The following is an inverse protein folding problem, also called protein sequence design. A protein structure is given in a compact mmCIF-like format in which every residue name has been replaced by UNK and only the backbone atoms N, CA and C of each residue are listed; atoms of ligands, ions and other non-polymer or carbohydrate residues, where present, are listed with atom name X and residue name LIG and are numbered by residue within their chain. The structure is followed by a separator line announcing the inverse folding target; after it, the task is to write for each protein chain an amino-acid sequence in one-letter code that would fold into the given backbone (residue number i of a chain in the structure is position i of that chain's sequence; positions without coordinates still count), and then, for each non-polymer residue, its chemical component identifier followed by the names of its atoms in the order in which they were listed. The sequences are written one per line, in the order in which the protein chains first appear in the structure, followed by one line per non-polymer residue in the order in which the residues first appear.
data_IF_386666576962
#
_entry.id   IF_386666576962
#
_cell.length_a   1.000
_cell.length_b   1.000
_cell.length_c   1.000
_cell.angle_alpha   90.00
_cell.angle_beta   90.00
_cell.angle_gamma   90.00
#
_symmetry.space_group_name_H-M   'P 1'
#
loop_
_entity.id
_entity.type
_entity.pdbx_description
1 polymer ?
#
# COMPACT_ATOMS: atom_id res chain seq x y z
N UNK A 1 4.99 -10.48 25.17
CA UNK A 1 4.73 -11.35 24.10
C UNK A 1 5.41 -11.31 23.00
N UNK A 2 6.02 -12.47 22.47
CA UNK A 2 6.55 -12.88 21.41
C UNK A 2 5.96 -12.77 19.83
N UNK A 3 6.47 -11.48 19.24
CA UNK A 3 5.59 -11.27 17.64
C UNK A 3 6.68 -12.15 16.59
N UNK A 4 6.14 -12.91 15.56
CA UNK A 4 6.87 -13.04 14.51
C UNK A 4 6.53 -11.86 13.57
N UNK A 5 7.61 -11.11 13.24
CA UNK A 5 7.13 -10.15 11.99
C UNK A 5 7.63 -10.93 10.42
N UNK A 6 7.06 -10.39 9.54
CA UNK A 6 7.31 -11.28 7.77
C UNK A 6 7.11 -10.13 7.23
N UNK A 7 8.15 -9.95 6.41
CA UNK A 7 7.85 -8.78 5.33
C UNK A 7 7.53 -9.91 3.87
N UNK A 8 6.61 -9.60 3.43
CA UNK A 8 6.12 -10.51 2.11
C UNK A 8 5.42 -9.34 1.08
N UNK A 9 6.11 -8.80 -0.07
CA UNK A 9 6.02 -7.54 -0.77
C UNK A 9 5.04 -8.50 -1.67
N UNK A 10 5.37 -9.54 -1.80
CA UNK A 10 4.79 -10.24 -2.93
C UNK A 10 2.98 -10.12 -2.78
N UNK A 11 2.57 -10.05 -1.41
CA UNK A 11 0.88 -9.63 -0.99
C UNK A 11 0.05 -9.94 -1.96
N UNK A 12 0.16 -8.37 -2.65
CA UNK A 12 -0.82 -7.73 -3.91
C UNK A 12 -0.77 -8.64 -4.60
N UNK A 13 0.37 -9.23 -5.36
CA UNK A 13 -0.21 -10.06 -6.67
C UNK A 13 -0.47 -11.77 -5.57
N UNK A 14 -0.07 -12.26 -4.74
CA UNK A 14 -0.95 -13.46 -4.09
C UNK A 14 -2.81 -13.75 -3.74
N UNK A 15 -2.79 -11.93 -3.61
CA UNK A 15 -3.80 -11.80 -3.13
C UNK A 15 -4.98 -12.27 -4.86
N UNK A 16 -4.21 -11.35 -5.75
CA UNK A 16 -4.60 -11.48 -7.50
C UNK A 16 -4.49 -12.85 -7.64
N UNK A 17 -3.62 -13.63 -7.55
CA UNK A 17 -3.68 -15.38 -7.64
C UNK A 17 -4.48 -16.23 -7.09
N UNK A 18 -4.64 -16.01 -5.71
CA UNK A 18 -5.45 -16.71 -4.98
C UNK A 18 -5.06 -17.59 -4.56
N UNK A 19 -3.90 -18.12 -4.58
CA UNK A 19 -3.36 -19.80 -4.90
C UNK A 19 -2.70 -20.02 -3.34
N UNK A 20 -3.24 -21.09 -2.75
CA UNK A 20 -2.17 -21.92 -1.55
C UNK A 20 -1.00 -21.89 -2.16
N UNK A 21 -0.56 -22.51 -3.29
CA UNK A 21 0.73 -22.69 -3.68
C UNK A 21 1.26 -21.95 -4.92
N UNK A 22 1.55 -20.30 -4.25
CA UNK A 22 1.95 -19.07 -4.91
C UNK A 22 3.37 -18.98 -4.99
N UNK A 23 4.22 -19.35 -6.19
CA UNK A 23 5.48 -18.50 -6.57
C UNK A 23 5.61 -17.21 -6.88
N UNK A 24 5.97 -16.71 -6.29
CA UNK A 24 6.33 -15.31 -6.50
C UNK A 24 7.39 -14.96 -8.06
N UNK A 25 6.75 -13.74 -8.30
CA UNK A 25 8.20 -13.25 -9.67
C UNK A 25 9.30 -12.98 -9.16
N UNK A 26 10.13 -13.38 -9.80
CA UNK A 26 11.70 -13.45 -9.84
C UNK A 26 12.12 -12.19 -8.58
N UNK A 27 11.90 -10.83 -8.88
CA UNK A 27 12.18 -9.12 -8.84
C UNK A 27 11.14 -9.42 -7.05
N UNK A 28 10.23 -10.12 -7.10
CA UNK A 28 9.39 -10.18 -5.32
C UNK A 28 10.04 -10.88 -4.84
N UNK A 29 11.30 -12.25 -5.08
CA UNK A 29 11.57 -13.10 -4.43
C UNK A 29 12.57 -12.49 -3.49
N UNK A 30 13.70 -11.68 -4.96
CA UNK A 30 14.96 -10.82 -4.18
C UNK A 30 14.36 -9.70 -3.80
N UNK A 31 13.33 -8.78 -3.67
CA UNK A 31 12.73 -7.94 -2.79
C UNK A 31 12.78 -8.25 -1.57
N UNK A 32 12.11 -9.71 -1.17
CA UNK A 32 11.58 -10.14 0.24
C UNK A 32 13.16 -10.74 0.64
N UNK A 33 14.25 -11.30 -0.39
CA UNK A 33 15.12 -11.75 0.50
C UNK A 33 16.43 -10.81 0.53
N UNK A 34 16.34 -9.54 -0.01
CA UNK A 34 17.08 -8.06 0.32
C UNK A 34 16.82 -7.50 1.54
N UNK A 35 15.28 -7.27 1.98
CA UNK A 35 14.76 -6.47 2.72
C UNK A 35 13.92 -7.49 3.55
N UNK A 36 14.18 -8.43 3.67
CA UNK A 36 13.16 -9.41 5.02
C UNK A 36 13.70 -8.73 6.39
N UNK A 37 14.52 -7.86 6.72
CA UNK A 37 14.62 -7.52 7.78
C UNK A 37 13.93 -6.04 8.11
N UNK A 38 13.60 -5.16 7.30
CA UNK A 38 12.99 -4.34 7.45
C UNK A 38 11.55 -4.23 8.65
N UNK A 39 11.15 -5.76 9.24
CA UNK A 39 10.46 -5.49 10.20
C UNK A 39 11.28 -5.35 11.70
N UNK A 40 12.28 -5.36 11.42
CA UNK A 40 13.82 -4.95 12.53
C UNK A 40 13.19 -3.14 13.06
N UNK A 41 12.82 -2.42 11.89
CA UNK A 41 12.57 -1.12 12.13
C UNK A 41 11.67 -0.69 13.33
N UNK A 42 10.56 -1.63 13.65
CA UNK A 42 9.16 -1.66 14.48
C UNK A 42 9.12 -2.81 15.41
N UNK A 43 10.00 -3.77 15.18
CA UNK A 43 9.83 -4.90 16.18
C UNK A 43 10.18 -4.72 17.48
N UNK A 44 9.87 -5.29 18.87
CA UNK A 44 9.82 -5.02 19.67
C UNK A 44 11.36 -6.33 20.16
N UNK A 45 12.24 -6.01 21.08
CA UNK A 45 13.54 -6.62 21.58
C UNK A 45 13.43 -7.75 21.55
N UNK A 46 12.17 -8.78 22.07
CA UNK A 46 12.03 -10.07 22.48
C UNK A 46 11.16 -10.76 21.04
N UNK A 47 11.17 -9.69 20.33
CA UNK A 47 10.30 -10.27 18.88
C UNK A 47 11.50 -11.01 17.75
N UNK A 48 10.57 -11.69 16.68
CA UNK A 48 11.47 -12.47 16.00
C UNK A 48 10.64 -12.00 14.33
N UNK A 49 12.03 -11.70 13.62
CA UNK A 49 11.82 -11.16 12.36
C UNK A 49 12.41 -12.42 11.57
N UNK A 50 11.15 -12.95 10.88
CA UNK A 50 11.44 -14.17 9.71
C UNK A 50 11.96 -13.42 8.52
N UNK A 51 13.28 -14.25 8.02
CA UNK A 51 14.21 -13.67 6.97
C UNK A 51 14.46 -14.87 5.75
N UNK A 52 14.97 -14.81 5.09
CA UNK A 52 15.72 -15.94 4.30
C UNK A 52 17.31 -16.33 4.52
N UNK A 53 17.85 -14.60 5.37
CA UNK A 53 19.49 -15.48 5.57
C UNK A 53 19.24 -14.82 6.74
N UNK A 54 19.47 -14.87 7.83
CA UNK A 54 19.41 -14.61 8.85
C UNK A 54 20.82 -13.51 9.35
N UNK A 55 21.80 -14.16 9.12
CA UNK A 55 23.06 -13.30 9.14
C UNK A 55 23.28 -12.37 8.16
N UNK A 56 22.72 -12.69 7.00
CA UNK A 56 22.66 -11.07 6.07
C UNK A 56 22.03 -10.19 6.30
N UNK A 57 20.98 -10.61 7.21
CA UNK A 57 19.85 -9.65 7.48
C UNK A 57 20.61 -8.90 8.54
N UNK A 58 20.79 -9.52 9.64
CA UNK A 58 21.68 -9.10 10.74
C UNK A 58 22.79 -7.98 10.63
N UNK A 59 23.68 -8.31 9.25
CA UNK A 59 24.94 -7.36 8.88
C UNK A 59 24.48 -6.23 8.12
N UNK A 60 22.82 -5.93 7.36
CA UNK A 60 22.43 -5.20 6.74
C UNK A 60 21.83 -4.28 7.75
N UNK A 61 21.29 -5.01 8.87
CA UNK A 61 20.31 -4.14 9.92
C UNK A 61 21.26 -3.42 10.30
N UNK A 62 22.54 -4.00 11.15
CA UNK A 62 22.99 -3.80 11.97
C UNK A 62 23.78 -2.04 12.05
N UNK A 63 24.21 -1.30 10.29
CA UNK A 63 24.67 -0.27 10.44
C UNK A 63 23.38 0.87 10.53
N UNK A 64 22.43 0.61 10.33
CA UNK A 64 20.85 1.47 10.20
C UNK A 64 20.68 1.45 11.98
N UNK A 65 20.96 0.75 12.37
CA UNK A 65 20.53 0.37 13.82
C UNK A 65 21.44 0.88 14.55
N UNK A 66 22.90 1.03 14.80
CA UNK A 66 23.67 1.99 15.04
C UNK A 66 23.32 3.07 15.01
N UNK A 67 22.93 3.17 13.75
CA UNK A 67 22.88 5.17 13.27
C UNK A 67 21.79 5.46 14.17
N UNK A 68 20.67 4.66 14.14
CA UNK A 68 18.98 5.12 14.68
C UNK A 68 19.24 5.13 16.51
N UNK A 69 19.88 3.86 16.87
CA UNK A 69 19.79 3.82 18.25
C UNK A 69 18.67 2.68 18.39
N UNK A 70 18.50 1.78 17.62
CA UNK A 70 17.39 0.88 17.40
C UNK A 70 17.80 -0.41 18.70
N UNK A 71 17.23 -1.03 18.96
CA UNK A 71 17.57 -2.77 19.71
C UNK A 71 17.56 -3.39 18.80
N UNK A 72 18.67 -4.40 19.60
CA UNK A 72 18.70 -5.61 18.63
C UNK A 72 17.39 -6.16 18.66
N UNK A 73 17.58 -7.17 17.50
CA UNK A 73 16.39 -7.98 17.01
C UNK A 73 16.69 -9.25 16.83
N UNK A 74 16.30 -10.46 16.84
CA UNK A 74 16.53 -11.92 17.02
C UNK A 74 15.63 -12.27 15.22
N UNK A 75 16.60 -11.72 14.45
CA UNK A 75 16.25 -12.40 12.67
C UNK A 75 16.54 -14.64 13.20
N UNK A 76 15.44 -14.25 12.41
CA UNK A 76 14.94 -16.42 11.99
C UNK A 76 15.02 -16.74 10.79
N UNK A 77 15.44 -17.73 10.56
CA UNK A 77 15.11 -18.34 9.12
C UNK A 77 14.14 -19.38 9.44
N UNK A 78 13.44 -20.23 7.99
CA UNK A 78 12.02 -20.74 7.94
C UNK A 78 12.47 -22.18 9.26
N UNK A 79 13.80 -22.45 8.74
CA UNK A 79 14.09 -23.92 9.72
C UNK A 79 13.86 -23.92 11.36
N UNK A 80 14.28 -22.45 11.82
CA UNK A 80 13.94 -22.66 13.07
C UNK A 80 12.08 -21.94 13.53
N UNK A 81 11.34 -22.14 12.99
CA UNK A 81 10.27 -21.31 13.11
C UNK A 81 9.35 -22.78 14.19
N UNK A 82 9.79 -23.90 14.00
CA UNK A 82 8.43 -25.10 14.60
C UNK A 82 9.18 -24.79 16.60
N UNK A 83 10.58 -24.30 16.96
CA UNK A 83 11.10 -24.25 18.23
C UNK A 83 11.04 -23.18 17.99
N UNK A 84 10.19 -22.37 17.54
CA UNK A 84 10.46 -20.92 18.42
C UNK A 84 9.38 -20.81 19.52
N UNK A 85 8.90 -19.89 20.57
CA UNK A 85 7.91 -19.63 21.23
C UNK A 85 7.12 -18.44 20.68
N UNK A 86 6.40 -18.44 20.03
CA UNK A 86 5.60 -17.61 19.26
C UNK A 86 4.61 -17.76 19.59
N UNK A 87 3.78 -16.00 20.24
CA UNK A 87 2.83 -16.42 20.24
C UNK A 87 1.34 -15.36 19.19
N UNK A 88 2.28 -14.42 18.35
CA UNK A 88 1.31 -14.01 17.28
C UNK A 88 2.52 -13.55 16.30
N UNK A 89 1.71 -13.77 15.11
CA UNK A 89 2.16 -13.29 13.65
C UNK A 89 1.79 -11.86 13.04
N UNK A 90 2.44 -11.50 12.87
CA UNK A 90 2.50 -9.63 12.07
C UNK A 90 3.39 -10.04 10.52
N UNK A 91 2.36 -10.18 9.50
CA UNK A 91 2.95 -10.06 8.51
C UNK A 91 3.12 -8.38 7.70
N UNK A 92 3.71 -8.66 6.83
CA UNK A 92 2.96 -7.19 6.08
C UNK A 92 1.73 -7.46 5.14
N UNK A 93 1.12 -7.75 4.94
CA UNK A 93 -0.15 -8.77 4.62
C UNK A 93 -0.45 -10.20 5.27
N UNK A 94 -1.35 -10.56 5.00
CA UNK A 94 -2.09 -11.78 4.84
C UNK A 94 -2.47 -12.20 3.56
N UNK A 95 -2.07 -13.38 2.78
CA UNK A 95 -2.88 -13.82 2.12
C UNK A 95 -2.60 -15.62 2.38
N UNK A 96 -3.44 -16.14 1.48
CA UNK A 96 -3.14 -17.79 1.43
C UNK A 96 -2.11 -18.43 1.36
N UNK A 97 -1.32 -18.29 0.72
CA UNK A 97 0.21 -18.39 -0.04
C UNK A 97 1.08 -18.38 0.92
N UNK A 98 1.22 -17.23 2.21
CA UNK A 98 1.50 -17.12 3.42
C UNK A 98 1.41 -18.17 4.42
N UNK A 99 0.07 -18.16 4.19
CA UNK A 99 -0.09 -18.71 5.61
C UNK A 99 -0.11 -20.40 5.25
N UNK A 100 -0.26 -20.73 3.95
CA UNK A 100 0.54 -22.16 3.72
C UNK A 100 1.34 -22.47 3.83
N UNK A 101 2.48 -21.58 3.71
CA UNK A 101 4.29 -21.90 3.94
C UNK A 101 4.32 -22.03 5.21
N UNK A 102 3.65 -21.19 6.37
CA UNK A 102 3.77 -20.85 7.60
C UNK A 102 3.38 -22.10 8.42
N UNK A 103 1.96 -22.90 7.89
CA UNK A 103 2.24 -24.08 8.00
C UNK A 103 2.78 -25.38 7.77
N UNK A 104 3.42 -25.18 6.65
CA UNK A 104 5.06 -26.10 6.07
C UNK A 104 5.60 -26.41 7.23
N UNK A 105 6.33 -24.74 7.39
CA UNK A 105 7.28 -24.80 7.91
C UNK A 105 7.53 -24.72 9.85
N UNK A 106 6.20 -25.28 10.24
CA UNK A 106 5.94 -26.08 11.48
C UNK A 106 5.61 -24.98 12.45
N UNK A 107 4.97 -23.67 12.04
CA UNK A 107 4.09 -22.67 12.79
C UNK A 107 2.43 -23.63 13.53
N UNK A 108 2.27 -23.25 14.61
CA UNK A 108 1.03 -24.13 14.96
C UNK A 108 -0.37 -22.79 14.61
N UNK A 109 -0.77 -23.67 13.78
CA UNK A 109 -2.50 -23.30 12.94
C UNK A 109 -3.15 -22.17 14.10
N UNK A 110 -3.69 -22.61 15.48
CA UNK A 110 -3.96 -21.75 15.92
C UNK A 110 -3.88 -20.01 16.45
N UNK A 111 -2.19 -20.09 15.65
CA UNK A 111 -1.18 -18.36 14.87
C UNK A 111 -1.99 -18.33 13.94
N UNK A 112 -2.61 -18.32 12.87
CA UNK A 112 -3.17 -18.53 12.03
C UNK A 112 -4.18 -18.09 11.42
N UNK A 113 -4.76 -17.05 10.53
CA UNK A 113 -6.38 -17.37 10.03
C UNK A 113 -6.45 -18.18 9.58
N UNK A 114 -7.98 -17.91 9.79
CA UNK A 114 -8.69 -19.34 8.90
C UNK A 114 -9.08 -18.59 7.88
N UNK A 115 -9.08 -19.31 6.21
CA UNK A 115 -9.77 -19.49 5.36
C UNK A 115 -10.81 -18.55 5.16
N UNK A 116 -11.90 -18.53 5.89
CA UNK A 116 -12.96 -17.57 5.76
C UNK A 116 -12.53 -16.30 6.26
N UNK A 117 -11.66 -15.65 6.75
CA UNK A 117 -11.24 -14.61 7.25
C UNK A 117 -10.15 -14.07 6.73
N UNK A 118 -9.52 -15.22 5.65
CA UNK A 118 -8.64 -14.95 4.76
C UNK A 118 -9.04 -14.11 3.78
N UNK A 119 -10.31 -15.00 2.70
CA UNK A 119 -10.92 -14.45 1.65
C UNK A 119 -11.84 -13.63 2.09
N UNK A 120 -12.43 -12.80 3.77
CA UNK A 120 -13.08 -12.04 3.89
C UNK A 120 -12.01 -11.01 3.83
N UNK A 121 -10.57 -10.94 4.48
CA UNK A 121 -9.75 -9.84 4.02
C UNK A 121 -9.19 -9.53 2.64
N UNK A 122 -9.10 -10.81 1.77
CA UNK A 122 -9.06 -10.65 0.54
C UNK A 122 -9.90 -9.79 -0.62
N UNK A 123 -11.57 -10.01 -0.24
CA UNK A 123 -12.48 -9.15 -0.79
C UNK A 123 -12.36 -7.47 0.22
N UNK A 124 -11.94 -7.62 1.06
CA UNK A 124 -11.93 -5.97 1.77
C UNK A 124 -10.14 -5.18 1.34
N UNK A 125 -9.40 -6.26 0.46
CA UNK A 125 -8.30 -5.73 -0.21
C UNK A 125 -8.63 -5.20 -1.51
N UNK A 126 -10.07 -5.56 -2.14
CA UNK A 126 -10.25 -5.44 -3.32
C UNK A 126 -10.59 -3.97 -3.67
N UNK A 127 -9.78 -3.34 -4.94
CA UNK A 127 -10.35 -2.01 -5.01
C UNK A 127 -11.66 -1.49 -4.92
N UNK A 128 -12.83 -2.03 -5.05
CA UNK A 128 -14.16 -1.45 -4.82
C UNK A 128 -13.92 -1.11 -3.38
N UNK A 129 -13.98 -1.80 -2.68
CA UNK A 129 -13.38 -0.83 -1.05
C UNK A 129 -13.15 0.33 -1.00
N UNK A 130 -12.27 0.69 -1.32
CA UNK A 130 -11.47 2.35 -1.96
C UNK A 130 -12.98 3.05 -2.71
N UNK A 131 -13.58 2.47 -3.52
CA UNK A 131 -14.25 2.91 -4.12
C UNK A 131 -15.79 3.55 -3.22
N UNK A 132 -15.71 2.64 -2.34
CA UNK A 132 -17.42 2.47 -1.18
C UNK A 132 -16.75 4.22 -0.31
N UNK A 133 -15.49 3.36 0.45
CA UNK A 133 -14.90 4.73 1.58
C UNK A 133 -15.08 5.71 0.63
N UNK A 134 -14.44 6.00 -0.75
CA UNK A 134 -14.28 7.33 -1.72
C UNK A 134 -15.82 8.48 -1.60
N UNK A 135 -16.91 7.51 -1.66
CA UNK A 135 -18.22 8.05 -0.93
C UNK A 135 -18.09 8.95 0.00
N UNK A 136 -17.91 8.19 0.93
CA UNK A 136 -18.37 8.75 2.46
C UNK A 136 -17.19 9.38 2.69
N UNK A 137 -16.34 9.95 1.68
CA UNK A 137 -15.30 11.00 2.18
C UNK A 137 -15.55 12.30 1.59
N UNK A 138 -16.26 12.65 0.53
CA UNK A 138 -16.49 13.32 -0.05
C UNK A 138 -17.07 14.69 0.72
N UNK A 139 -16.48 15.74 0.50
CA UNK A 139 -16.55 16.80 1.11
C UNK A 139 -16.21 17.90 0.44
N UNK A 140 -16.70 19.45 0.52
CA UNK A 140 -16.17 20.37 -0.62
C UNK A 140 -14.68 20.59 -0.53
N UNK A 141 -13.87 21.01 -1.25
CA UNK A 141 -12.63 20.76 -1.81
C UNK A 141 -11.99 19.38 -1.96
N UNK A 142 -13.06 18.20 -2.55
CA UNK A 142 -12.72 16.93 -2.40
C UNK A 142 -13.46 16.67 -3.66
N UNK A 143 -12.67 15.46 -4.61
CA UNK A 143 -12.80 15.12 -6.07
C UNK A 143 -12.52 13.83 -5.91
N UNK A 144 -13.43 12.69 -6.87
CA UNK A 144 -12.82 11.25 -7.14
C UNK A 144 -13.93 10.26 -7.33
N UNK A 145 -13.99 9.76 -8.25
CA UNK A 145 -14.83 8.92 -8.46
C UNK A 145 -14.48 7.43 -9.09
N UNK A 146 -14.42 6.15 -8.95
CA UNK A 146 -14.38 4.92 -9.19
C UNK A 146 -15.80 4.12 -9.83
N UNK A 147 -15.97 3.40 -10.72
CA UNK A 147 -16.85 2.26 -10.86
C UNK A 147 -16.39 1.06 -10.96
N UNK A 148 -16.95 0.21 -10.63
CA UNK A 148 -16.21 -1.27 -10.91
C UNK A 148 -17.61 -1.67 -12.08
N UNK A 149 -16.38 -2.36 -13.17
CA UNK A 149 -16.96 -2.64 -14.28
C UNK A 149 -16.75 -4.52 -13.87
N UNK A 150 -17.76 -5.12 -14.73
CA UNK A 150 -17.93 -6.50 -14.71
C UNK A 150 -17.77 -7.01 -16.12
N UNK A 151 -17.48 -6.40 -16.94
CA UNK A 151 -17.72 -6.65 -17.92
C UNK A 151 -17.40 -5.37 -19.43
N UNK A 152 -16.82 -5.75 -20.64
CA UNK A 152 -16.36 -4.65 -21.35
C UNK A 152 -17.49 -3.43 -21.69
N UNK A 153 -18.14 -3.79 -21.78
CA UNK A 153 -19.91 -2.87 -22.13
C UNK A 153 -19.48 -1.53 -21.15
N UNK A 154 -19.37 -2.30 -19.91
CA UNK A 154 -19.46 -0.94 -18.69
C UNK A 154 -18.54 -0.30 -19.10
N UNK A 155 -16.53 -0.55 -19.49
CA UNK A 155 -15.63 0.24 -19.00
C UNK A 155 -16.13 0.77 -20.65
N UNK A 156 -16.74 0.82 -21.46
CA UNK A 156 -16.67 1.22 -22.86
C UNK A 156 -17.66 2.74 -22.58
N UNK A 157 -18.64 2.37 -21.64
CA UNK A 157 -19.91 3.36 -21.50
C UNK A 157 -18.99 4.58 -20.21
N UNK A 158 -18.06 3.97 -19.44
CA UNK A 158 -17.02 5.41 -18.30
C UNK A 158 -15.95 5.66 -19.54
N UNK A 159 -15.79 4.79 -20.68
CA UNK A 159 -14.57 5.51 -21.43
C UNK A 159 -15.35 6.72 -22.28
N UNK A 160 -16.84 6.62 -22.72
CA UNK A 160 -17.52 7.95 -23.22
C UNK A 160 -18.15 8.44 -22.66
N UNK A 161 -18.15 8.28 -21.36
CA UNK A 161 -18.69 9.75 -20.09
C UNK A 161 -17.48 10.44 -19.99
N UNK A 162 -16.12 9.90 -19.19
CA UNK A 162 -15.22 10.97 -18.91
C UNK A 162 -14.25 10.88 -20.13
N UNK A 163 -14.19 10.29 -20.98
CA UNK A 163 -13.17 10.32 -22.22
C UNK A 163 -11.83 10.04 -21.84
N UNK A 164 -11.72 10.15 -20.94
CA UNK A 164 -10.08 10.02 -20.61
C UNK A 164 -10.10 9.27 -18.72
N UNK A 165 -9.97 8.25 -18.95
CA UNK A 165 -9.48 7.29 -17.85
C UNK A 165 -8.45 6.46 -17.24
N UNK A 166 -8.32 6.58 -16.34
CA UNK A 166 -7.69 5.19 -15.41
C UNK A 166 -8.34 4.20 -15.20
N UNK A 167 -7.77 2.79 -16.02
CA UNK A 167 -8.35 1.41 -15.41
C UNK A 167 -7.07 0.48 -14.66
N UNK A 168 -7.67 0.16 -13.39
CA UNK A 168 -6.98 -0.55 -12.29
C UNK A 168 -7.75 -2.23 -12.37
N UNK A 169 -6.90 -3.20 -12.14
CA UNK A 169 -6.95 -4.01 -11.86
C UNK A 169 -7.27 -4.50 -10.21
N UNK A 170 -8.17 -5.07 -9.76
CA UNK A 170 -8.74 -5.49 -8.55
C UNK A 170 -7.75 -5.39 -7.61
N UNK A 171 -7.13 -6.49 -7.69
CA UNK A 171 -5.79 -6.75 -6.78
C UNK A 171 -4.12 -6.56 -7.37
N UNK A 172 -3.87 -5.78 -7.41
CA UNK A 172 -2.04 -5.22 -8.08
C UNK A 172 -1.48 -4.20 -7.20
N UNK A 173 -0.04 -4.33 -7.55
CA UNK A 173 0.91 -3.59 -6.89
C UNK A 173 1.74 -2.72 -7.58
N UNK A 174 2.40 -1.51 -7.08
CA UNK A 174 3.31 -0.98 -8.10
C UNK A 174 3.12 -0.61 -9.55
N UNK A 175 1.89 0.18 -9.65
CA UNK A 175 1.32 0.51 -11.02
C UNK A 175 1.35 -0.42 -11.97
N UNK A 176 1.55 -1.80 -11.89
CA UNK A 176 1.74 -2.77 -13.18
C UNK A 176 0.05 -2.98 -13.39
N UNK A 177 -0.60 -3.22 -12.35
CA UNK A 177 -2.03 -3.36 -13.45
C UNK A 177 -2.82 -1.73 -13.29
N UNK A 178 -2.16 -1.16 -13.57
CA UNK A 178 -2.96 0.43 -14.12
C UNK A 178 -2.71 0.90 -15.22
N UNK A 179 -3.22 0.94 -16.13
CA UNK A 179 -3.69 1.67 -17.91
C UNK A 179 -4.54 2.90 -17.68
N UNK A 180 -3.98 3.67 -18.66
CA UNK A 180 -4.64 4.99 -19.14
C UNK A 180 -5.29 4.96 -20.62
N UNK A 181 -6.37 5.30 -20.19
CA UNK A 181 -6.82 5.25 -21.95
C UNK A 181 -7.75 6.81 -22.45
N UNK A 182 -7.62 7.02 -23.54
CA UNK A 182 -7.87 8.33 -23.81
C UNK A 182 -8.71 8.01 -25.15
N UNK A 183 -9.83 8.52 -24.97
CA UNK A 183 -10.66 8.18 -26.39
C UNK A 183 -9.86 9.08 -27.45
N UNK A 184 -9.69 10.69 -27.59
CA UNK A 184 -8.91 11.32 -28.55
C UNK A 184 -7.74 10.55 -29.45
N UNK A 185 -7.02 9.74 -28.28
CA UNK A 185 -5.93 8.71 -29.25
C UNK A 185 -6.35 7.22 -29.34
N UNK A 186 -7.45 7.02 -29.56
CA UNK A 186 -7.82 6.05 -30.23
C UNK A 186 -8.43 5.78 -30.98
N UNK A 187 -8.66 6.74 -32.13
CA UNK A 187 -8.97 7.16 -33.28
C UNK A 187 -10.58 6.98 -33.62
N UNK A 188 -11.78 8.11 -34.29
CA UNK A 188 -12.38 8.91 -34.26
C UNK A 188 -13.96 7.80 -34.25
N UNK A 189 -13.87 6.36 -34.27
CA UNK A 189 -14.84 5.49 -35.15
C UNK A 189 -15.52 4.64 -34.08
N UNK A 190 -15.35 5.25 -32.45
CA UNK A 190 -16.54 4.88 -31.57
C UNK A 190 -16.32 3.74 -31.08
N UNK A 191 -15.49 2.55 -31.06
CA UNK A 191 -15.26 1.05 -31.63
C UNK A 191 -14.16 1.19 -30.62
N UNK A 192 -14.34 1.29 -29.27
CA UNK A 192 -13.17 1.02 -28.79
C UNK A 192 -12.47 -0.30 -28.21
N UNK A 193 -11.53 -0.88 -29.06
CA UNK A 193 -10.71 -1.78 -28.35
C UNK A 193 -10.60 -1.72 -27.41
N UNK A 194 -11.31 -2.19 -26.29
CA UNK A 194 -11.44 -2.63 -25.03
C UNK A 194 -9.74 -3.74 -25.26
N UNK A 195 -8.65 -3.18 -24.73
CA UNK A 195 -7.60 -4.03 -25.43
C UNK A 195 -7.73 -5.37 -24.31
N UNK A 196 -7.06 -6.51 -24.61
CA UNK A 196 -6.90 -7.64 -24.31
C UNK A 196 -6.56 -7.80 -22.90
N UNK A 197 -5.86 -6.67 -22.65
CA UNK A 197 -5.67 -6.65 -21.29
C UNK A 197 -7.08 -6.16 -19.92
N UNK A 198 -7.90 -6.04 -20.50
CA UNK A 198 -9.22 -5.80 -19.73
C UNK A 198 -9.72 -6.73 -19.51
N UNK A 199 -10.44 -7.42 -21.03
CA UNK A 199 -10.55 -8.57 -20.82
C UNK A 199 -9.89 -9.60 -19.94
N UNK A 200 -9.11 -9.95 -20.03
CA UNK A 200 -7.68 -11.25 -19.24
C UNK A 200 -8.00 -10.54 -17.78
N UNK A 201 -7.88 -9.52 -16.92
CA UNK A 201 -8.43 -9.03 -15.75
C UNK A 201 -9.54 -9.38 -15.50
N UNK A 202 -10.44 -9.29 -16.19
CA UNK A 202 -11.91 -9.35 -15.60
C UNK A 202 -12.21 -10.70 -15.68
N UNK A 203 -11.78 -11.40 -17.03
CA UNK A 203 -11.72 -13.27 -16.41
C UNK A 203 -11.03 -13.93 -15.42
N UNK A 204 -10.17 -13.29 -14.94
CA UNK A 204 -9.13 -13.47 -14.06
C UNK A 204 -9.23 -13.26 -12.53
N UNK A 205 -9.95 -12.02 -12.55
CA UNK A 205 -10.07 -11.23 -10.89
C UNK A 205 -11.82 -10.94 -10.78
N UNK A 206 -12.64 -11.24 -12.09
CA UNK A 206 -13.91 -10.94 -12.10
C UNK A 206 -14.68 -9.90 -12.51
N UNK A 207 -13.53 -8.15 -12.49
CA UNK A 207 -13.79 -7.07 -12.69
C UNK A 207 -13.07 -6.00 -13.27
N UNK A 208 -12.84 -5.03 -13.26
CA UNK A 208 -11.81 -4.33 -13.63
C UNK A 208 -12.34 -2.62 -12.89
N UNK A 209 -11.28 -2.18 -12.11
CA UNK A 209 -11.95 -0.50 -11.47
C UNK A 209 -12.15 0.70 -12.68
N UNK A 210 -12.60 1.39 -12.71
CA UNK A 210 -12.45 2.47 -14.02
C UNK A 210 -13.15 3.68 -13.06
N UNK A 211 -12.09 4.92 -13.48
CA UNK A 211 -11.84 6.13 -12.49
C UNK A 211 -11.63 7.26 -13.85
N UNK A 212 -11.89 8.13 -13.53
CA UNK A 212 -11.83 9.76 -14.49
C UNK A 212 -10.62 9.73 -14.76
N UNK A 213 -9.61 10.25 -15.37
CA UNK A 213 -8.31 10.49 -15.35
C UNK A 213 -8.02 11.91 -14.48
N UNK A 214 -7.46 12.29 -14.01
CA UNK A 214 -6.83 13.48 -13.07
C UNK A 214 -5.64 14.11 -12.95
N UNK A 215 -5.55 15.15 -13.19
CA UNK A 215 -4.31 15.81 -13.50
C UNK A 215 -3.29 16.15 -12.21
N UNK A 216 -2.84 14.87 -11.45
CA UNK A 216 -2.16 14.82 -10.41
C UNK A 216 -1.35 16.04 -10.74
N UNK A 217 -0.99 16.62 -9.15
CA UNK A 217 -0.32 17.19 -8.92
C UNK A 217 1.07 16.71 -7.79
N UNK A 218 0.27 16.06 -7.12
CA UNK A 218 1.24 15.39 -5.58
C UNK A 218 0.41 14.12 -5.21
N UNK A 219 1.17 13.27 -4.92
CA UNK A 219 0.84 11.93 -3.95
C UNK A 219 1.35 11.83 -2.45
N UNK A 220 0.31 11.60 -1.78
CA UNK A 220 0.94 11.31 -0.26
C UNK A 220 -0.24 9.96 0.45
N UNK A 221 -0.05 10.13 1.97
CA UNK A 221 -0.77 8.49 2.23
C UNK A 221 -0.99 9.16 3.69
N UNK A 222 -2.09 8.71 4.22
CA UNK A 222 -2.38 8.34 5.43
C UNK A 222 -1.86 7.14 6.28
N UNK A 223 -1.14 7.05 7.18
CA UNK A 223 -1.13 5.34 7.69
C UNK A 223 -2.12 5.35 9.03
N UNK A 224 -2.38 3.65 9.16
CA UNK A 224 -3.44 3.88 10.05
C UNK A 224 -3.56 2.27 10.63
N UNK A 225 -3.73 1.75 11.64
CA UNK A 225 -3.73 0.90 12.44
C UNK A 225 -5.34 0.60 13.20
N UNK A 226 -5.78 -0.55 12.83
CA UNK A 226 -6.69 -1.30 13.41
C UNK A 226 -6.51 -2.16 14.78
N UNK A 227 -6.70 -1.92 15.73
CA UNK A 227 -6.76 -2.36 16.92
C UNK A 227 -7.37 -3.96 17.42
N UNK A 228 -7.16 -4.86 18.08
CA UNK A 228 -7.88 -5.67 18.58
C UNK A 228 -9.15 -5.55 19.16
N UNK A 229 -9.80 -4.45 19.54
CA UNK A 229 -10.79 -3.44 20.44
C UNK A 229 -10.99 -3.12 19.07
N UNK A 230 -11.59 -3.42 17.74
CA UNK A 230 -11.85 -2.35 17.00
C UNK A 230 -11.42 -0.71 16.54
N UNK A 231 -11.01 -0.23 17.53
CA UNK A 231 -10.24 0.97 17.48
C UNK A 231 -9.46 1.35 16.18
N UNK A 232 -9.52 2.44 15.38
CA UNK A 232 -8.42 2.82 14.08
C UNK A 232 -7.83 3.75 14.53
N UNK A 233 -6.28 3.72 14.66
CA UNK A 233 -5.15 4.98 15.11
C UNK A 233 -4.70 4.99 13.90
N UNK A 234 -5.04 6.72 13.77
CA UNK A 234 -4.25 7.43 12.88
C UNK A 234 -2.57 7.45 13.43
N UNK A 235 -1.39 6.86 12.57
CA UNK A 235 -0.19 6.60 12.32
C UNK A 235 0.56 7.85 12.00
N UNK A 236 0.47 8.23 11.32
CA UNK A 236 0.71 9.42 10.69
C UNK A 236 0.79 9.87 8.90
N UNK A 237 1.26 11.01 8.34
CA UNK A 237 1.54 11.27 6.77
C UNK A 237 2.62 10.48 6.33
N UNK A 238 2.26 9.99 5.18
CA UNK A 238 3.29 9.52 4.17
C UNK A 238 3.40 10.26 2.78
N UNK A 239 4.53 11.33 3.06
CA UNK A 239 4.71 12.04 1.53
C UNK A 239 5.64 11.03 0.72
N UNK A 240 4.71 10.71 -0.58
CA UNK A 240 5.72 9.83 -1.31
C UNK A 240 6.34 9.99 -2.50
N UNK A 241 7.03 9.79 -3.31
CA UNK A 241 6.94 10.32 -4.68
C UNK A 241 6.73 8.74 -5.65
N UNK A 242 6.18 9.02 -6.87
CA UNK A 242 6.38 8.10 -7.91
C UNK A 242 6.97 8.82 -9.29
N UNK A 243 7.08 7.86 -9.69
CA UNK A 243 7.53 8.34 -11.48
C UNK A 243 7.27 7.10 -12.11
N UNK A 244 5.92 7.48 -13.25
CA UNK A 244 5.28 6.47 -14.30
C UNK A 244 3.99 5.31 -13.23
N UNK A 245 4.35 5.86 -12.34
CA UNK A 245 3.12 5.28 -11.34
C UNK A 245 4.23 4.56 -10.42
N UNK A 246 5.22 4.17 -10.43
CA UNK A 246 5.71 3.03 -9.51
C UNK A 246 6.97 4.23 -8.53
N UNK A 247 6.68 3.72 -7.27
CA UNK A 247 7.04 3.98 -6.00
C UNK A 247 8.96 4.22 -5.97
N UNK A 248 9.33 5.36 -5.28
CA UNK A 248 10.59 5.77 -5.61
C UNK A 248 11.21 6.16 -4.84
N UNK A 249 10.39 6.50 -3.41
CA UNK A 249 10.50 6.77 -2.16
C UNK A 249 9.69 7.49 -1.33
N UNK A 250 10.29 7.50 0.41
CA UNK A 250 9.15 8.21 0.58
C UNK A 250 10.19 9.95 1.31
N UNK A 251 9.76 10.80 1.95
CA UNK A 251 9.76 12.04 2.67
C UNK A 251 10.00 11.60 4.09
N UNK A 252 10.84 11.69 5.23
CA UNK A 252 11.40 11.51 6.68
C UNK A 252 11.03 12.89 7.09
N UNK A 253 10.20 12.88 7.47
CA UNK A 253 10.53 14.48 8.37
C UNK A 253 8.66 14.37 9.20
N UNK A 254 9.59 14.77 10.46
CA UNK A 254 8.43 15.11 11.56
C UNK A 254 6.54 14.90 10.54
N UNK A 255 5.57 14.94 11.48
CA UNK A 255 4.44 14.82 11.54
C UNK A 255 4.39 16.46 10.93
N UNK A 256 4.28 17.61 11.64
CA UNK A 256 4.38 18.65 11.74
C UNK A 256 5.08 19.25 10.10
N UNK A 257 6.27 19.31 10.06
CA UNK A 257 7.26 19.10 8.78
C UNK A 257 6.10 19.27 7.50
N UNK A 258 5.55 18.00 7.75
CA UNK A 258 5.03 16.88 6.48
C UNK A 258 3.34 17.85 6.53
N UNK A 259 2.82 18.16 7.37
CA UNK A 259 1.62 19.09 7.64
C UNK A 259 1.73 20.23 6.60
N UNK A 260 3.00 20.75 7.61
CA UNK A 260 3.14 22.23 6.49
C UNK A 260 3.85 22.28 4.84
N UNK A 261 3.79 21.27 4.35
CA UNK A 261 3.81 20.60 2.87
C UNK A 261 2.98 20.74 2.11
N UNK A 262 1.73 20.24 2.84
CA UNK A 262 0.68 19.76 2.31
C UNK A 262 -0.41 21.01 2.20
N UNK A 263 -0.28 21.90 3.55
CA UNK A 263 -0.57 23.09 3.48
C UNK A 263 -0.46 24.31 2.54
N UNK A 264 0.49 23.99 1.85
CA UNK A 264 1.07 24.94 0.45
C UNK A 264 -0.14 24.40 -0.60
N UNK A 265 -1.26 23.31 -0.56
CA UNK A 265 -1.53 22.90 -1.38
C UNK A 265 -3.33 22.97 -1.01
N UNK A 266 -3.22 22.72 0.14
CA UNK A 266 -5.27 22.31 0.54
C UNK A 266 -4.62 23.46 2.09
N UNK A 267 -5.93 23.71 2.52
CA UNK A 267 -6.19 23.24 3.93
C UNK A 267 -5.75 22.47 5.17
N UNK A 268 -5.64 22.90 6.23
CA UNK A 268 -4.87 21.64 7.21
C UNK A 268 -6.25 21.26 7.08
N UNK A 269 -7.18 21.81 7.71
CA UNK A 269 -8.80 21.59 8.39
C UNK A 269 -9.59 20.47 7.51
N UNK A 270 -9.23 20.97 6.08
CA UNK A 270 -10.04 19.99 4.92
C UNK A 270 -9.11 18.33 4.88
N UNK A 271 -7.58 17.92 5.53
CA UNK A 271 -7.16 17.33 5.27
C UNK A 271 -7.52 16.83 7.33
N UNK A 272 -7.42 17.23 7.89
CA UNK A 272 -8.18 16.70 9.66
C UNK A 272 -9.56 16.42 9.84
N UNK A 273 -10.73 16.83 8.80
CA UNK A 273 -11.87 16.38 8.11
C UNK A 273 -11.62 15.05 7.88
N UNK A 274 -10.95 15.03 6.80
CA UNK A 274 -10.72 13.62 5.82
C UNK A 274 -10.29 12.47 6.89
N UNK A 275 -9.28 12.72 7.52
CA UNK A 275 -8.27 11.87 8.45
C UNK A 275 -9.59 11.41 9.42
N UNK A 276 -10.59 12.31 10.26
CA UNK A 276 -11.76 11.69 11.26
C UNK A 276 -12.79 11.13 10.41
N UNK A 277 -12.93 11.38 9.28
CA UNK A 277 -13.91 10.66 8.44
C UNK A 277 -13.30 9.21 8.36
N UNK A 278 -12.24 8.53 7.59
CA UNK A 278 -11.83 7.86 7.35
C UNK A 278 -11.66 6.57 8.76
N UNK A 279 -11.67 7.80 10.08
CA UNK A 279 -11.50 6.55 11.04
C UNK A 279 -12.80 6.11 11.39
N UNK A 280 -13.82 6.90 11.40
CA UNK A 280 -15.47 7.17 11.55
C UNK A 280 -16.43 6.60 10.43
N UNK A 281 -15.48 6.08 9.19
CA UNK A 281 -16.45 5.20 8.30
C UNK A 281 -15.83 4.29 7.27
N UNK A 282 -14.03 3.92 8.08
CA UNK A 282 -13.61 3.07 7.27
C UNK A 282 -14.06 1.36 7.72
N UNK A 283 -14.90 0.62 7.00
CA UNK A 283 -15.37 -0.99 7.69
C UNK A 283 -14.13 -1.80 7.34
N UNK A 284 -14.20 -2.34 8.45
CA UNK A 284 -13.01 -3.54 7.94
C UNK A 284 -13.06 -4.49 8.56
N UNK A 285 -14.35 -4.89 8.68
CA UNK A 285 -15.04 -6.26 9.52
C UNK A 285 -14.19 -6.86 10.63
N UNK A 286 -13.67 -8.03 10.54
CA UNK A 286 -12.42 -8.03 11.75
C UNK A 286 -11.31 -8.45 11.14
N UNK A 287 -10.83 -7.31 10.51
CA UNK A 287 -9.05 -7.27 10.10
C UNK A 287 -8.67 -6.27 11.36
N UNK A 288 -7.44 -6.79 11.73
CA UNK A 288 -6.88 -6.38 12.60
C UNK A 288 -5.06 -6.34 12.39
N UNK A 289 -4.53 -4.79 11.99
CA UNK A 289 -3.32 -4.61 12.11
C UNK A 289 -3.23 -3.19 11.19
N UNK A 290 -2.19 -2.71 10.31
CA UNK A 290 -2.03 -1.71 9.83
C UNK A 290 -2.50 -1.33 8.10
N UNK A 291 -3.11 -0.60 8.29
CA UNK A 291 -3.68 0.00 6.68
C UNK A 291 -3.48 1.10 6.18
N UNK A 292 -2.93 1.21 4.53
CA UNK A 292 -2.89 2.71 4.42
C UNK A 292 -3.44 2.93 3.44
N UNK A 293 -3.94 4.60 3.13
CA UNK A 293 -4.78 5.14 2.59
C UNK A 293 -4.27 6.56 1.38
N UNK A 294 -3.69 5.64 0.19
CA UNK A 294 -3.23 6.73 -0.80
C UNK A 294 -4.18 7.73 -1.05
N UNK A 295 -3.77 8.84 -1.21
CA UNK A 295 -4.32 10.07 -1.88
C UNK A 295 -3.55 10.75 -2.78
N UNK A 296 -4.01 11.55 -3.57
CA UNK A 296 -3.42 12.46 -3.96
C UNK A 296 -3.85 14.02 -4.51
N UNK A 297 -3.82 15.12 -4.48
CA UNK A 297 -3.39 16.40 -4.71
C UNK A 297 -3.79 16.71 -6.58
N UNK A 298 -5.15 17.01 -7.12
CA UNK A 298 -5.13 17.33 -8.25
C UNK A 298 -5.60 18.79 -8.86
N UNK A 299 -4.78 19.07 -9.76
CA UNK A 299 -5.43 20.38 -10.49
C UNK A 299 -6.54 20.15 -10.70
N UNK A 300 -7.87 20.16 -10.55
CA UNK A 300 -9.01 20.41 -11.58
C UNK A 300 -9.70 21.66 -11.88
N UNK A 301 -9.32 21.41 -13.44
CA UNK A 301 -9.78 22.36 -14.61
C UNK A 301 -11.38 22.31 -14.34
N UNK A 302 -11.46 23.56 -13.79
CA UNK A 302 -13.08 24.27 -14.01
C UNK A 302 -13.47 24.74 -15.60
N UNK A 303 -12.89 25.34 -15.82
CA UNK A 303 -12.55 26.12 -17.28
C UNK A 303 -11.13 26.55 -17.98
N UNK A 304 -11.09 26.63 -18.98
CA UNK A 304 -9.76 26.98 -19.60
C UNK A 304 -8.89 27.91 -19.22
N UNK A 305 -9.28 29.15 -18.03
CA UNK A 305 -8.77 30.02 -17.53
C UNK A 305 -9.14 29.87 -15.80
N UNK A 306 -9.75 29.09 -14.86
CA UNK A 306 -9.45 28.37 -13.96
C UNK A 306 -10.00 27.31 -13.70
N UNK A 307 -8.51 27.13 -12.81
CA UNK A 307 -8.21 25.69 -12.02
C UNK A 307 -7.99 25.83 -10.64
N UNK A 308 -8.58 24.93 -9.89
CA UNK A 308 -8.48 24.54 -8.15
C UNK A 308 -7.74 23.60 -7.76
N UNK A 309 -6.76 23.76 -6.71
CA UNK A 309 -6.27 22.07 -6.45
C UNK A 309 -7.92 21.30 -5.36
N UNK A 310 -7.87 20.62 -5.28
CA UNK A 310 -8.94 19.57 -4.81
C UNK A 310 -7.88 18.15 -4.34
N UNK A 311 -8.44 17.72 -3.13
CA UNK A 311 -8.10 16.48 -2.56
C UNK A 311 -8.97 15.04 -3.02
N UNK A 312 -7.98 14.57 -3.86
CA UNK A 312 -8.51 13.26 -4.05
C UNK A 312 -8.91 11.58 -2.78
N UNK A 313 -9.72 11.88 -1.91
CA UNK A 313 -9.03 11.22 -0.41
C UNK A 313 -9.05 10.15 -0.47
N UNK A 314 -8.78 9.14 -1.49
CA UNK A 314 -9.11 7.77 -1.50
C UNK A 314 -9.09 7.47 -2.64
N UNK A 315 -7.65 7.23 -2.67
CA UNK A 315 -6.86 6.36 -4.35
C UNK A 315 -6.99 4.84 -4.35
N UNK A 316 -6.32 4.77 -2.95
CA UNK A 316 -6.41 3.20 -2.55
C UNK A 316 -6.26 3.17 -1.24
N UNK A 317 -7.09 2.00 -0.97
CA UNK A 317 -6.62 1.42 0.45
C UNK A 317 -6.19 0.42 0.21
N UNK A 318 -4.72 0.31 0.86
CA UNK A 318 -4.14 -0.89 1.21
C UNK A 318 -3.80 -1.46 2.22
N UNK A 319 -4.97 -2.53 2.72
CA UNK A 319 -5.13 -3.49 3.53
C UNK A 319 -4.10 -4.72 4.26
N UNK A 320 -2.54 -3.69 4.56
CA UNK A 320 -1.58 -4.42 5.00
C UNK A 320 -0.32 -2.97 5.30
N UNK A 321 0.58 -3.42 5.68
CA UNK A 321 1.56 -2.23 6.04
C UNK A 321 2.03 -2.09 4.40
N UNK A 322 2.50 -0.80 4.78
CA UNK A 322 3.04 0.37 3.17
C UNK A 322 4.68 0.49 3.36
N UNK A 323 5.23 0.99 2.63
CA UNK A 323 6.03 2.04 2.71
C UNK A 323 6.11 3.16 3.33
N UNK A 324 4.88 3.83 3.35
CA UNK A 324 4.44 5.11 4.73
C UNK A 324 4.85 4.34 5.73
N UNK A 325 4.21 3.12 6.33
CA UNK A 325 4.70 2.89 7.77
C UNK A 325 6.23 2.07 8.00
N UNK A 326 7.33 2.26 6.95
CA UNK A 326 8.26 2.55 6.88
C UNK A 326 9.07 3.35 7.17
N UNK A 327 8.63 4.59 6.38
CA UNK A 327 9.33 5.70 6.56
C UNK A 327 9.04 6.18 7.79
N UNK A 328 7.48 6.62 8.31
CA UNK A 328 6.84 6.69 10.03
C UNK A 328 8.04 6.06 11.11
N UNK A 329 8.42 4.80 10.81
CA UNK A 329 9.18 4.32 11.57
C UNK A 329 10.49 4.88 11.60
N UNK A 330 10.83 5.71 10.70
CA UNK A 330 12.33 6.28 10.13
C UNK A 330 12.52 7.74 10.85
N UNK A 331 11.17 7.97 11.01
CA UNK A 331 10.54 9.39 10.88
C UNK A 331 12.15 10.24 12.17
N UNK A 332 12.26 11.62 12.07
CA UNK A 332 13.27 12.28 12.82
C UNK A 332 12.19 12.49 13.81
N UNK A 333 12.85 13.59 15.04
CA UNK A 333 12.33 13.45 16.09
C UNK A 333 12.69 15.58 15.94
N UNK A 334 13.79 16.08 15.12
CA UNK A 334 13.60 17.03 14.68
C UNK A 334 13.08 17.84 13.37
N UNK A 335 12.26 18.77 14.03
CA UNK A 335 11.69 19.56 12.31
C UNK A 335 12.32 19.91 11.12
N UNK A 336 14.16 20.56 11.47
CA UNK A 336 14.68 20.99 11.03
C UNK A 336 15.10 19.80 9.65
N UNK A 337 14.60 18.41 10.35
CA UNK A 337 15.83 17.48 9.76
C UNK A 337 14.56 16.72 8.57
N UNK A 338 15.09 17.10 7.43
CA UNK A 338 14.42 15.90 6.17
C UNK A 338 15.23 15.33 5.24
N UNK A 339 14.93 14.31 4.94
CA UNK A 339 15.78 13.07 4.59
C UNK A 339 14.50 12.28 3.82
N UNK A 340 15.30 11.50 2.56
CA UNK A 340 14.84 10.67 1.36
C UNK A 340 14.59 9.44 1.92
N UNK A 341 14.23 8.70 1.81
CA UNK A 341 14.57 6.97 1.75
C UNK A 341 13.94 6.60 0.55
N UNK A 342 14.58 5.82 -0.11
CA UNK A 342 14.53 5.04 -1.45
C UNK A 342 14.96 4.12 -0.78
N UNK A 343 14.06 2.92 -2.21
CA UNK A 343 14.53 1.09 -2.45
C UNK A 343 15.30 1.52 -4.08
N UNK A 344 16.26 0.79 -4.14
CA UNK A 344 17.38 1.02 -4.86
C UNK A 344 17.66 -0.41 -6.04
N UNK A 345 17.51 -0.66 -6.83
CA UNK A 345 18.25 -2.21 -7.14
C UNK A 345 19.12 -1.54 -7.90
N UNK A 346 20.07 -2.42 -7.73
CA UNK A 346 21.41 -2.75 -8.37
C UNK A 346 21.57 -4.28 -8.79
N UNK A 347 22.43 -4.67 -8.03
CA UNK A 347 22.37 -6.44 -8.03
C UNK A 347 21.52 -6.79 -7.11
N UNK A 348 21.43 -6.13 -5.91
CA UNK A 348 20.12 -6.39 -4.84
C UNK A 348 19.69 -5.40 -4.21
N UNK A 349 18.71 -5.22 -3.82
CA UNK A 349 17.51 -4.05 -3.10
C UNK A 349 18.19 -3.60 -2.12
N UNK A 350 18.51 -2.54 -2.05
CA UNK A 350 18.99 -1.47 -0.99
C UNK A 350 18.05 -0.18 -0.17
N UNK A 351 18.07 -0.10 1.02
CA UNK A 351 17.17 0.85 1.73
C UNK A 351 18.33 1.92 2.09
N UNK A 352 18.17 3.45 1.09
CA UNK A 352 19.07 4.35 1.06
C UNK A 352 18.03 5.55 1.97
N UNK A 353 19.23 6.28 2.67
CA UNK A 353 18.50 7.21 3.29
C UNK A 353 19.70 8.49 2.83
N UNK A 354 19.28 9.20 2.71
CA UNK A 354 19.84 11.17 2.40
C UNK A 354 19.09 11.79 2.70
N UNK A 355 19.73 13.03 2.86
CA UNK A 355 19.21 14.44 2.70
C UNK A 355 18.69 14.90 1.95
N UNK A 356 17.29 15.24 2.15
CA UNK A 356 16.30 15.81 1.04
C UNK A 356 17.07 17.20 0.48
N UNK A 357 16.87 17.40 -0.64
CA UNK A 357 17.42 18.45 -1.10
C UNK A 357 16.44 19.57 -1.23
#
# INVERSE_FOLDING_TARGET
MKTLHIFNPEHEIALAANLAHFTPPHAARQLKADLGWLPALWADTDDYVLVEHAEASRKNYERLRRRLGRPFTMFVDRSELSHLDVQQVKPWGWDAALVTDLCRWGLPVRLLPETSRLDGWRQLAHRRTSARLLSSLRLEGTVGEAVECSDVEQVAACLSHWQRVVVKAPWSSSGRGVRFYDTERLGGDGKLMVDNWIRNVIKQQGSVMVEPYYNKVKDFGMEFERLANGLVCYQGLSLFHTKNGAYIGNLLATEEAKRALIARYLPLELLDNIKQRIIDNVQLDDYQGPFGIDMMIVNFQLSTVNSKLLLHPCVELNLRRTMGHVALSLTPTDDDIRKVMHIELTDHYKLHIRKAQ
#
